data_IF_952081250024
#
_entry.id   IF_952081250024
#
_cell.length_a   1.000
_cell.length_b   1.000
_cell.length_c   1.000
_cell.angle_alpha   90.00
_cell.angle_beta   90.00
_cell.angle_gamma   90.00
#
_symmetry.space_group_name_H-M   'P 1'
#
loop_
_entity.id
_entity.type
_entity.pdbx_description
1 polymer ?
#
# COMPACT_ATOMS: atom_id res chain seq x y z
N UNK A 1 -17.33 22.99 -5.46
CA UNK A 1 -16.20 22.53 -5.41
C UNK A 1 -15.21 24.25 -5.81
N UNK A 2 -13.94 24.23 -5.03
CA UNK A 2 -13.11 24.69 -5.43
C UNK A 2 -12.60 24.77 -6.66
N UNK A 3 -12.48 26.00 -6.83
CA UNK A 3 -11.85 26.39 -8.57
C UNK A 3 -10.31 26.11 -8.83
N UNK A 4 -9.35 25.50 -7.64
CA UNK A 4 -8.15 24.94 -8.06
C UNK A 4 -8.43 24.37 -9.08
N UNK A 5 -7.48 24.36 -10.08
CA UNK A 5 -6.76 24.13 -11.05
C UNK A 5 -5.45 23.68 -11.58
N UNK A 6 -5.14 22.30 -11.73
CA UNK A 6 -3.59 21.63 -11.70
C UNK A 6 -3.01 22.66 -13.26
N UNK A 7 -2.06 23.74 -13.24
CA UNK A 7 -1.23 24.05 -14.47
C UNK A 7 -0.92 22.86 -14.86
N UNK A 8 -0.74 21.96 -15.50
CA UNK A 8 0.23 21.42 -16.12
C UNK A 8 1.35 22.24 -16.78
N UNK A 9 1.36 23.39 -17.49
CA UNK A 9 2.68 23.71 -18.09
C UNK A 9 3.47 24.06 -17.30
N UNK A 10 2.93 24.84 -15.93
CA UNK A 10 3.65 25.36 -14.54
C UNK A 10 4.51 24.48 -13.87
N UNK A 11 3.43 23.25 -13.12
CA UNK A 11 3.86 22.46 -12.71
C UNK A 11 5.15 21.66 -13.40
N UNK A 12 4.96 20.90 -14.89
CA UNK A 12 5.73 20.12 -15.64
C UNK A 12 7.23 21.30 -16.39
N UNK A 13 7.20 22.21 -15.89
CA UNK A 13 8.46 23.33 -15.90
C UNK A 13 9.13 23.35 -14.34
N UNK A 14 8.26 23.57 -13.54
CA UNK A 14 8.80 23.57 -12.11
C UNK A 14 9.44 22.21 -12.33
N UNK A 15 9.07 21.02 -12.48
CA UNK A 15 9.61 19.59 -11.94
C UNK A 15 10.68 19.58 -12.98
N UNK A 16 10.63 20.29 -14.36
CA UNK A 16 12.08 20.21 -15.18
C UNK A 16 12.64 20.75 -14.41
N UNK A 17 12.89 21.95 -14.21
CA UNK A 17 14.14 23.03 -13.45
C UNK A 17 14.57 22.49 -12.32
N UNK A 18 14.21 21.40 -11.14
CA UNK A 18 14.10 20.74 -10.15
C UNK A 18 15.47 19.72 -10.80
N UNK A 19 16.51 19.44 -10.28
CA UNK A 19 17.50 18.39 -10.52
C UNK A 19 17.15 17.08 -9.49
N UNK A 20 16.65 15.69 -10.22
CA UNK A 20 16.07 15.00 -9.48
C UNK A 20 16.95 14.71 -8.30
N UNK A 21 16.49 14.41 -7.42
CA UNK A 21 17.18 14.21 -5.77
C UNK A 21 16.77 13.07 -5.38
N UNK A 22 17.23 11.53 -5.37
CA UNK A 22 16.98 10.75 -4.56
C UNK A 22 17.66 10.42 -3.31
N UNK A 23 18.07 11.38 -2.62
CA UNK A 23 18.30 11.75 -1.41
C UNK A 23 17.39 11.96 -0.37
N UNK A 24 16.35 13.06 -1.04
CA UNK A 24 15.53 14.48 -0.80
C UNK A 24 14.19 13.45 -1.11
N UNK A 25 13.15 13.91 0.17
CA UNK A 25 11.57 13.92 -0.34
C UNK A 25 11.04 15.00 -0.91
N UNK A 26 10.60 14.31 -1.91
CA UNK A 26 9.39 15.49 -3.41
C UNK A 26 8.61 16.16 -2.35
N UNK A 27 8.21 16.01 -0.78
CA UNK A 27 7.27 16.55 -0.24
C UNK A 27 8.20 17.74 0.88
N UNK A 28 7.81 18.77 0.39
CA UNK A 28 8.35 20.01 0.56
C UNK A 28 7.69 20.54 2.10
N UNK A 29 9.05 20.88 3.14
CA UNK A 29 8.64 20.84 4.54
C UNK A 29 8.17 20.19 5.45
N UNK A 30 8.76 18.69 5.73
CA UNK A 30 7.67 17.22 5.50
C UNK A 30 7.70 17.35 6.96
N UNK A 31 6.48 16.83 7.54
CA UNK A 31 6.33 16.76 9.34
C UNK A 31 7.85 16.33 9.99
N UNK A 32 7.52 15.94 11.06
CA UNK A 32 8.83 15.52 11.75
C UNK A 32 9.03 14.30 11.89
N UNK A 33 8.02 13.50 11.75
CA UNK A 33 7.72 11.98 12.16
C UNK A 33 7.77 11.27 10.36
N UNK A 34 7.80 12.01 9.54
CA UNK A 34 8.03 12.30 8.42
C UNK A 34 9.17 12.14 7.84
N UNK A 35 10.03 13.13 8.48
CA UNK A 35 11.41 12.85 7.98
C UNK A 35 12.02 11.91 8.81
N UNK A 36 11.50 11.60 9.82
CA UNK A 36 12.21 10.67 10.65
C UNK A 36 12.51 9.54 10.16
N UNK A 37 10.98 8.92 9.59
CA UNK A 37 10.68 7.93 8.96
C UNK A 37 11.48 7.92 7.32
N UNK A 38 12.08 8.93 6.53
CA UNK A 38 12.07 8.88 5.63
C UNK A 38 13.62 8.54 6.09
N UNK A 39 14.32 9.22 6.71
CA UNK A 39 15.82 9.08 7.31
C UNK A 39 15.86 7.58 7.77
N UNK A 40 15.27 7.04 8.64
CA UNK A 40 15.01 5.53 8.79
C UNK A 40 15.04 4.57 7.17
N UNK A 41 14.39 5.23 6.68
CA UNK A 41 14.19 4.29 4.91
C UNK A 41 15.26 4.46 4.65
N UNK A 42 16.12 5.12 4.34
CA UNK A 42 17.17 5.60 3.80
C UNK A 42 18.46 5.08 4.51
N UNK A 43 18.28 4.70 5.47
CA UNK A 43 19.23 3.94 6.69
C UNK A 43 19.50 2.42 6.36
N UNK A 44 18.26 1.80 6.22
CA UNK A 44 17.65 0.87 5.88
C UNK A 44 18.58 0.29 4.54
N UNK A 45 17.85 0.88 3.66
CA UNK A 45 18.27 0.29 1.93
C UNK A 45 19.78 0.07 1.63
N UNK A 46 19.82 -0.78 1.29
CA UNK A 46 20.99 -1.90 1.13
C UNK A 46 21.85 -2.35 1.89
N UNK A 47 20.76 -2.21 3.37
CA UNK A 47 21.63 -3.17 4.83
C UNK A 47 20.71 -3.70 5.16
N UNK A 48 19.32 -3.33 5.09
CA UNK A 48 18.46 -3.98 5.83
C UNK A 48 16.83 -3.93 5.50
N UNK A 49 15.82 -5.03 5.51
CA UNK A 49 14.85 -5.54 5.47
C UNK A 49 13.44 -4.90 5.83
N UNK A 50 12.97 -4.51 5.41
CA UNK A 50 11.49 -3.83 6.48
C UNK A 50 10.08 -5.00 6.27
N UNK A 51 10.11 -5.62 6.78
CA UNK A 51 8.81 -6.51 7.27
C UNK A 51 7.62 -5.91 7.21
N UNK A 52 6.52 -5.96 6.02
CA UNK A 52 5.28 -5.78 5.69
C UNK A 52 4.79 -6.90 5.52
N UNK A 53 3.15 -6.00 5.44
CA UNK A 53 1.80 -6.85 5.49
C UNK A 53 1.00 -6.19 4.76
N UNK A 54 0.46 -6.72 3.92
CA UNK A 54 -1.24 -5.48 3.42
C UNK A 54 -2.32 -6.48 4.52
N UNK A 55 -3.13 -5.55 4.69
CA UNK A 55 -4.59 -5.91 5.60
C UNK A 55 -6.01 -5.29 4.60
N UNK A 56 -6.56 -6.06 5.05
CA UNK A 56 -8.05 -5.61 4.36
C UNK A 56 -9.10 -6.21 5.52
N UNK A 57 -9.42 -7.13 5.79
CA UNK A 57 -10.03 -7.38 7.15
C UNK A 57 -10.55 -7.20 8.13
N UNK A 58 -11.32 -6.64 8.90
CA UNK A 58 -11.44 -6.33 10.57
C UNK A 58 -10.22 -7.11 11.30
N UNK A 59 -10.59 -8.13 10.89
CA UNK A 59 -10.42 -9.52 12.13
C UNK A 59 -8.34 -9.58 11.86
N UNK A 60 -7.80 -9.09 11.16
CA UNK A 60 -6.65 -8.83 11.32
C UNK A 60 -5.70 -10.50 11.25
N UNK A 61 -6.50 -11.24 10.48
CA UNK A 61 -5.58 -12.63 10.82
C UNK A 61 -4.12 -12.74 10.71
N UNK A 62 -3.80 -11.72 9.67
CA UNK A 62 -1.92 -12.06 9.56
C UNK A 62 -1.44 -11.85 10.19
N UNK A 63 -1.64 -10.68 10.97
CA UNK A 63 -1.26 -10.81 12.43
C UNK A 63 -1.11 -12.29 13.51
N UNK A 64 -2.19 -12.90 13.71
CA UNK A 64 -2.13 -14.08 13.98
C UNK A 64 -1.13 -15.32 13.61
N UNK A 65 -1.19 -15.34 12.75
CA UNK A 65 -0.20 -16.33 11.88
C UNK A 65 1.10 -16.11 11.70
N UNK A 66 1.56 -14.87 12.14
CA UNK A 66 3.16 -13.94 11.82
C UNK A 66 3.20 -14.31 13.63
N UNK A 67 2.59 -14.07 14.53
CA UNK A 67 2.85 -13.76 15.79
C UNK A 67 2.62 -15.48 16.36
N UNK A 68 1.75 -16.54 15.83
CA UNK A 68 2.09 -17.21 16.24
C UNK A 68 3.12 -18.08 15.87
N UNK A 69 3.41 -17.92 14.34
CA UNK A 69 4.59 -18.67 14.09
C UNK A 69 6.38 -18.17 14.46
N UNK A 70 6.55 -16.93 14.49
CA UNK A 70 7.59 -16.05 15.03
C UNK A 70 7.39 -15.77 15.97
N UNK A 71 6.53 -15.51 16.88
CA UNK A 71 6.69 -14.50 17.92
C UNK A 71 6.65 -12.93 17.65
N UNK A 72 6.37 -12.86 16.33
CA UNK A 72 7.05 -10.98 15.81
C UNK A 72 5.59 -10.96 14.89
N UNK A 73 6.18 -9.69 14.70
CA UNK A 73 4.70 -8.60 13.72
C UNK A 73 5.34 -7.96 12.62
N UNK A 74 5.12 -8.06 11.63
CA UNK A 74 6.00 -7.37 10.36
C UNK A 74 5.44 -5.58 10.92
N UNK A 75 7.09 -5.25 10.38
CA UNK A 75 6.93 -3.37 10.75
C UNK A 75 6.23 -1.98 9.78
N UNK A 76 5.94 -3.04 8.88
CA UNK A 76 5.00 -1.78 7.93
C UNK A 76 3.57 -2.56 7.86
N UNK A 77 2.49 -2.00 8.27
CA UNK A 77 1.14 -2.25 7.78
C UNK A 77 0.41 -1.31 6.22
N UNK A 78 -0.06 -2.51 5.38
CA UNK A 78 -0.98 -1.58 4.38
C UNK A 78 -1.87 -2.13 4.74
N UNK A 79 -3.10 -0.43 3.81
CA UNK A 79 -4.19 -0.42 3.93
C UNK A 79 -4.41 0.16 2.90
N UNK A 80 -5.83 0.67 2.70
CA UNK A 80 -6.29 0.35 1.40
C UNK A 80 -7.43 1.78 1.06
N UNK A 81 -7.30 3.05 0.86
CA UNK A 81 -8.40 3.52 0.72
C UNK A 81 -9.92 2.88 -0.06
N UNK A 82 -9.73 2.15 -0.90
CA UNK A 82 -11.16 1.49 -1.55
C UNK A 82 -12.10 2.03 -0.99
N UNK A 83 -12.77 1.98 0.40
CA UNK A 83 -13.78 2.74 0.76
C UNK A 83 -13.97 4.13 1.09
N UNK A 84 -13.21 4.52 0.80
CA UNK A 84 -12.96 6.40 1.37
C UNK A 84 -14.44 7.07 0.54
N UNK A 85 -14.88 6.81 -0.71
CA UNK A 85 -15.46 7.66 -1.86
C UNK A 85 -17.72 6.87 -0.93
N UNK A 86 -17.51 5.87 -0.48
CA UNK A 86 -18.98 5.27 -0.33
C UNK A 86 -18.84 4.38 -1.40
N UNK A 87 -18.22 4.27 -2.40
CA UNK A 87 -18.53 3.30 -3.67
C UNK A 87 -18.60 1.92 -3.04
N UNK A 88 -17.06 1.24 -2.73
CA UNK A 88 -17.04 0.20 -1.83
C UNK A 88 -17.65 0.02 0.04
N UNK A 89 -18.62 -0.10 -0.25
CA UNK A 89 -19.26 0.17 1.38
C UNK A 89 -18.39 -1.27 2.33
N UNK A 90 -18.00 -0.85 3.31
CA UNK A 90 -17.50 -1.91 4.17
C UNK A 90 -16.01 -1.88 4.20
N UNK A 91 -15.69 -1.13 3.49
CA UNK A 91 -13.64 -1.28 3.54
C UNK A 91 -13.15 -0.24 4.05
N UNK A 92 -14.02 0.92 4.93
CA UNK A 92 -13.14 1.75 5.72
C UNK A 92 -11.87 1.00 6.67
N UNK A 93 -10.68 1.85 6.21
CA UNK A 93 -9.57 1.28 6.85
C UNK A 93 -8.97 2.79 7.44
N UNK A 94 -9.72 3.74 7.30
CA UNK A 94 -8.81 4.94 7.33
C UNK A 94 -8.99 4.93 9.25
N UNK A 95 -9.62 4.58 10.13
CA UNK A 95 -9.89 4.84 11.76
C UNK A 95 -8.72 3.63 12.17
N UNK A 96 -8.92 2.34 11.60
CA UNK A 96 -7.81 1.11 12.12
C UNK A 96 -6.17 2.15 11.71
N UNK A 97 -6.12 2.54 10.45
CA UNK A 97 -4.81 2.63 10.75
C UNK A 97 -4.30 3.69 11.24
N UNK A 98 -5.36 4.71 11.09
CA UNK A 98 -4.81 5.46 12.54
C UNK A 98 -4.43 4.81 13.83
N UNK A 99 -5.44 4.06 14.45
CA UNK A 99 -5.38 3.55 15.70
C UNK A 99 -3.87 2.69 15.73
N UNK A 100 -4.03 1.79 14.83
CA UNK A 100 -2.47 0.98 14.44
C UNK A 100 -1.15 2.07 14.61
N UNK A 101 -0.97 2.82 13.89
CA UNK A 101 -0.12 4.06 13.97
C UNK A 101 0.53 4.65 15.24
N UNK A 102 -1.15 4.68 16.33
CA UNK A 102 -1.15 5.52 17.01
C UNK A 102 -0.26 4.47 18.50
N UNK A 103 -0.94 3.41 18.15
CA UNK A 103 -0.93 2.46 19.29
C UNK A 103 0.79 1.60 19.33
N UNK A 104 1.34 1.32 17.76
CA UNK A 104 2.30 0.49 17.39
C UNK A 104 3.16 1.59 17.57
N UNK A 105 3.09 2.28 16.81
CA UNK A 105 4.50 3.42 15.91
C UNK A 105 4.76 3.22 14.79
N UNK A 106 4.03 1.38 14.42
CA UNK A 106 4.04 0.88 13.44
C UNK A 106 4.19 1.86 12.00
N UNK A 107 4.99 1.61 10.91
CA UNK A 107 4.61 2.17 9.43
C UNK A 107 3.45 1.48 9.15
N UNK A 108 2.95 2.89 8.63
CA UNK A 108 2.01 2.89 7.22
C UNK A 108 1.89 3.14 6.21
N UNK A 109 1.47 2.04 5.31
CA UNK A 109 1.59 2.13 3.76
C UNK A 109 0.07 2.36 3.24
N UNK A 110 -0.35 3.25 2.40
CA UNK A 110 -1.67 3.07 1.65
C UNK A 110 -1.77 2.86 0.27
N UNK A 111 -2.67 2.02 -0.37
CA UNK A 111 -3.06 2.37 -1.76
C UNK A 111 -4.16 2.73 -1.95
N UNK A 112 -4.74 2.35 -3.18
CA UNK A 112 -6.15 3.22 -3.59
C UNK A 112 -6.89 2.22 -4.53
N UNK A 113 -7.41 1.20 -4.37
CA UNK A 113 -8.19 0.29 -5.21
C UNK A 113 -9.19 1.66 -5.68
N UNK A 114 -9.44 2.45 -6.89
CA UNK A 114 -10.38 3.28 -6.23
C UNK A 114 -11.11 2.95 -7.65
N UNK A 115 -12.04 2.70 -6.80
CA UNK A 115 -13.87 1.83 -7.52
C UNK A 115 -14.42 3.87 -8.09
N UNK A 116 -14.33 3.56 -9.69
CA UNK A 116 -15.10 4.42 -10.17
C UNK A 116 -16.28 3.64 -11.13
N UNK A 117 -17.75 4.67 -11.36
CA UNK A 117 -18.89 4.34 -12.08
C UNK A 117 -18.83 3.73 -13.33
N UNK A 118 -19.51 2.93 -13.45
CA UNK A 118 -19.55 2.48 -14.56
C UNK A 118 -20.57 3.24 -15.68
N UNK A 119 -21.32 4.17 -14.94
CA UNK A 119 -22.30 5.23 -15.62
C UNK A 119 -22.19 6.49 -14.69
N UNK A 120 -21.75 7.19 -15.64
CA UNK A 120 -21.84 8.48 -15.04
C UNK A 120 -23.04 8.98 -14.41
N UNK A 121 -24.12 8.85 -15.13
CA UNK A 121 -25.52 9.06 -14.78
C UNK A 121 -26.06 8.01 -13.38
N UNK A 122 -25.44 7.01 -13.48
CA UNK A 122 -25.96 6.60 -12.11
C UNK A 122 -24.50 6.21 -11.13
N UNK A 123 -24.30 7.53 -10.52
CA UNK A 123 -22.80 7.08 -9.63
C UNK A 123 -23.21 5.82 -8.54
N UNK A 124 -24.17 5.94 -8.21
CA UNK A 124 -24.57 4.73 -6.86
C UNK A 124 -24.52 3.49 -7.36
N UNK A 125 -24.34 3.47 -8.60
CA UNK A 125 -24.88 1.58 -9.39
C UNK A 125 -23.90 0.91 -9.20
N UNK A 126 -22.89 0.53 -10.29
CA UNK A 126 -22.14 -0.51 -10.65
C UNK A 126 -20.78 0.42 -10.64
N UNK A 127 -19.90 0.02 -9.79
CA UNK A 127 -18.51 0.73 -9.43
C UNK A 127 -17.83 -0.38 -9.23
N UNK A 128 -16.16 -0.44 -9.78
CA UNK A 128 -15.27 -1.10 -9.92
C UNK A 128 -13.61 -0.51 -9.93
N UNK A 129 -13.33 -0.87 -9.57
CA UNK A 129 -11.63 -0.50 -9.65
C UNK A 129 -11.01 -1.44 -11.10
N UNK A 130 -11.45 -2.14 -11.65
CA UNK A 130 -11.39 -3.23 -12.49
C UNK A 130 -11.70 -2.79 -14.09
N UNK A 131 -11.19 -2.23 -15.07
CA UNK A 131 -11.54 -1.95 -15.94
C UNK A 131 -11.94 -3.27 -17.35
N UNK A 132 -13.09 -2.90 -17.97
CA UNK A 132 -14.08 -3.45 -18.74
C UNK A 132 -12.77 -4.53 -19.76
N UNK A 133 -12.10 -4.43 -19.45
CA UNK A 133 -11.02 -5.56 -20.45
C UNK A 133 -10.84 -6.91 -19.72
N UNK A 134 -11.10 -6.41 -18.66
CA UNK A 134 -10.98 -7.77 -17.35
C UNK A 134 -11.72 -8.57 -17.74
N UNK A 135 -11.79 -10.38 -17.15
CA UNK A 135 -12.73 -11.33 -17.17
C UNK A 135 -13.60 -11.35 -15.72
N UNK A 136 -13.36 -10.06 -14.82
CA UNK A 136 -13.82 -9.89 -13.50
C UNK A 136 -15.00 -9.59 -13.79
N UNK A 137 -16.30 -9.96 -12.95
CA UNK A 137 -17.48 -9.97 -13.30
C UNK A 137 -17.97 -8.54 -12.84
N UNK A 138 -17.45 -8.20 -11.67
CA UNK A 138 -17.25 -6.16 -11.43
C UNK A 138 -16.89 -6.06 -12.39
N UNK A 139 -17.25 -5.22 -13.07
CA UNK A 139 -15.84 -4.03 -14.14
C UNK A 139 -16.61 -3.05 -14.07
N UNK A 140 -15.73 -1.94 -14.69
CA UNK A 140 -16.49 -0.17 -15.23
C UNK A 140 -15.68 -0.09 -16.44
N UNK A 141 -16.65 0.47 -17.34
CA UNK A 141 -16.18 1.54 -17.99
C UNK A 141 -15.67 3.13 -18.46
N UNK A 142 -15.52 3.01 -16.74
CA UNK A 142 -14.82 4.69 -16.72
C UNK A 142 -13.85 4.83 -17.18
N UNK A 143 -13.95 5.84 -17.90
CA UNK A 143 -13.00 6.59 -19.20
C UNK A 143 -12.04 7.53 -18.81
N UNK A 144 -10.53 7.18 -18.45
CA UNK A 144 -9.90 7.76 -17.99
C UNK A 144 -9.23 9.02 -19.14
N UNK A 145 -9.34 8.74 -20.04
CA UNK A 145 -9.14 9.90 -21.09
C UNK A 145 -10.17 11.22 -21.10
N UNK A 146 -11.18 10.84 -20.86
CA UNK A 146 -12.30 12.02 -20.54
C UNK A 146 -12.49 12.52 -19.14
N UNK A 147 -11.59 11.81 -18.24
CA UNK A 147 -11.74 12.19 -16.52
C UNK A 147 -10.60 13.36 -16.47
N UNK A 148 -9.26 13.42 -17.62
CA UNK A 148 -8.43 14.42 -18.06
C UNK A 148 -9.01 15.34 -19.18
N UNK A 149 -10.09 15.51 -19.39
CA UNK A 149 -10.89 16.93 -19.82
C UNK A 149 -11.99 17.88 -19.43
N UNK A 150 -11.45 19.20 -19.09
CA UNK A 150 -12.34 19.63 -17.71
C UNK A 150 -13.57 19.45 -18.27
N UNK A 151 -14.79 20.24 -17.19
CA UNK A 151 -15.96 20.00 -17.91
C UNK A 151 -16.53 18.88 -18.02
N UNK A 152 -16.02 17.59 -18.06
CA UNK A 152 -16.67 15.98 -18.55
C UNK A 152 -16.94 16.08 -16.60
N UNK A 153 -18.44 15.45 -16.32
CA UNK A 153 -18.70 14.72 -15.74
C UNK A 153 -17.63 13.95 -14.85
N UNK A 154 -16.93 12.72 -15.45
CA UNK A 154 -15.57 11.93 -15.21
C UNK A 154 -14.35 12.11 -14.58
N UNK A 155 -14.29 13.93 -14.89
CA UNK A 155 -13.23 15.00 -14.78
C UNK A 155 -13.98 15.69 -13.02
N UNK A 156 -15.13 15.91 -12.89
CA UNK A 156 -15.54 16.23 -11.75
C UNK A 156 -15.73 15.51 -10.64
N UNK A 157 -15.75 13.83 -10.96
CA UNK A 157 -16.01 12.80 -9.69
C UNK A 157 -14.46 12.24 -9.75
N UNK A 158 -13.42 12.66 -10.45
CA UNK A 158 -11.72 12.43 -9.50
C UNK A 158 -11.58 13.58 -8.98
N UNK A 159 -11.92 14.28 -9.19
CA UNK A 159 -11.41 15.75 -8.58
C UNK A 159 -12.18 15.59 -7.18
N UNK A 160 -13.10 15.45 -7.18
CA UNK A 160 -14.37 15.10 -5.89
C UNK A 160 -13.52 13.99 -4.90
N UNK A 161 -13.14 12.95 -5.80
CA UNK A 161 -13.08 11.63 -5.00
C UNK A 161 -11.05 12.23 -4.68
N UNK A 162 -10.64 12.74 -5.18
CA UNK A 162 -8.97 12.98 -4.78
C UNK A 162 -9.32 14.02 -3.22
N UNK A 163 -10.32 14.75 -3.59
CA UNK A 163 -10.44 15.70 -2.48
C UNK A 163 -10.82 15.04 -0.81
N UNK A 164 -11.49 13.61 -1.36
CA UNK A 164 -12.11 12.96 -0.32
C UNK A 164 -10.80 12.04 0.48
N UNK A 165 -9.88 11.91 -0.64
CA UNK A 165 -8.47 11.01 -0.39
C UNK A 165 -7.49 12.32 0.43
N UNK A 166 -7.54 13.36 -0.11
CA UNK A 166 -6.79 14.03 0.08
C UNK A 166 -7.23 14.89 2.26
N UNK A 167 -8.79 15.10 2.30
CA UNK A 167 -9.10 15.14 3.25
C UNK A 167 -8.51 13.88 4.35
N UNK A 168 -8.62 12.56 3.96
CA UNK A 168 -8.64 11.65 4.84
C UNK A 168 -6.90 12.01 5.34
N UNK A 169 -6.17 11.76 4.19
CA UNK A 169 -4.93 12.14 4.76
C UNK A 169 -4.16 13.40 5.82
N UNK A 170 -5.05 13.87 5.47
CA UNK A 170 -5.08 15.35 6.37
C UNK A 170 -5.40 15.05 8.09
N UNK A 171 -6.16 14.30 8.45
CA UNK A 171 -6.39 13.37 9.54
C UNK A 171 -5.12 12.46 10.09
N UNK A 172 -3.92 12.03 9.30
CA UNK A 172 -2.82 11.44 9.96
C UNK A 172 -2.02 12.60 9.76
N UNK A 173 -1.80 13.34 9.06
CA UNK A 173 -0.84 14.57 8.83
C UNK A 173 -1.04 15.53 10.48
N UNK A 174 -2.48 15.91 10.79
CA UNK A 174 -2.69 16.53 12.87
C UNK A 174 -2.27 15.36 13.31
N UNK A 175 -1.79 14.72 12.91
CA UNK A 175 -1.37 13.64 14.43
C UNK A 175 -0.19 13.03 13.99
N UNK A 176 0.56 14.06 13.14
CA UNK A 176 2.02 13.57 12.45
C UNK A 176 2.39 12.10 12.35
N UNK A 177 1.37 11.57 11.96
CA UNK A 177 1.68 10.09 11.32
C UNK A 177 2.06 10.17 9.67
N UNK A 178 3.16 9.75 9.57
CA UNK A 178 3.64 9.78 8.31
C UNK A 178 3.03 8.69 7.32
N UNK A 179 2.66 8.79 6.26
CA UNK A 179 2.07 7.54 5.21
C UNK A 179 2.93 7.51 4.24
N UNK A 180 3.30 6.26 4.15
CA UNK A 180 3.57 5.89 2.53
C UNK A 180 2.49 5.57 1.59
N UNK A 181 2.47 6.86 0.39
CA UNK A 181 1.44 6.83 -0.37
C UNK A 181 1.78 6.49 -1.80
N UNK A 182 0.69 5.27 -2.36
CA UNK A 182 1.01 4.55 -3.44
C UNK A 182 -0.48 4.53 -3.85
N UNK A 183 -0.56 5.64 -4.79
CA UNK A 183 -1.97 5.59 -5.89
C UNK A 183 -1.57 5.19 -7.03
N UNK A 184 -2.48 4.78 -8.11
CA UNK A 184 -2.18 4.11 -9.35
C UNK A 184 -1.42 3.32 -9.17
N UNK A 185 -1.09 2.15 -8.73
CA UNK A 185 -0.41 1.46 -8.60
C UNK A 185 -0.70 0.63 -9.99
N UNK A 186 0.18 -0.52 -10.13
CA UNK A 186 0.14 -1.18 -11.43
C UNK A 186 -0.45 -0.66 -13.09
N UNK A 187 0.37 0.47 -12.73
CA UNK A 187 -0.55 1.07 -14.29
C UNK A 187 0.00 0.66 -15.54
N UNK A 188 1.21 0.15 -15.54
CA UNK A 188 1.36 -0.51 -17.12
C UNK A 188 -0.02 -1.70 -17.22
N UNK A 189 -0.46 -2.50 -16.67
CA UNK A 189 -1.42 -3.23 -16.73
C UNK A 189 -2.80 -2.90 -17.38
N UNK A 190 -3.24 -3.93 -18.16
CA UNK A 190 -4.66 -3.30 -18.28
C UNK A 190 -5.85 -3.61 -17.68
N UNK A 191 -5.29 -3.67 -16.58
CA UNK A 191 -6.45 -4.30 -15.65
C UNK A 191 -7.50 -3.71 -14.80
N UNK A 192 -7.08 -2.25 -14.64
CA UNK A 192 -7.46 -1.19 -13.72
C UNK A 192 -7.98 -0.37 -14.64
N UNK A 193 -8.86 1.27 -14.52
CA UNK A 193 -9.43 1.68 -15.25
C UNK A 193 -8.35 2.90 -15.42
N UNK A 194 -7.54 3.39 -14.05
CA UNK A 194 -6.62 4.04 -14.74
C UNK A 194 -5.11 3.76 -15.73
N UNK A 195 -5.07 2.20 -15.71
CA UNK A 195 -3.76 1.58 -16.11
C UNK A 195 -3.94 2.08 -18.03
N UNK A 196 -2.45 1.19 -18.24
CA UNK A 196 -2.52 0.71 -19.82
C UNK A 196 -3.82 0.21 -20.70
N UNK A 197 -4.20 0.46 -21.63
CA UNK A 197 -5.76 0.15 -21.98
C UNK A 197 -4.96 -1.13 -23.18
N UNK A 198 -3.82 -0.97 -23.31
CA UNK A 198 -3.46 -2.10 -24.46
C UNK A 198 -3.60 -3.13 -24.09
N UNK A 199 -3.10 -4.39 -24.49
CA UNK A 199 -2.68 -5.75 -23.80
C UNK A 199 -1.63 -6.07 -23.58
N UNK A 200 -1.34 -6.98 -22.56
CA UNK A 200 0.18 -7.11 -22.30
C UNK A 200 1.00 -6.85 -23.57
N UNK A 201 2.63 -5.99 -22.99
CA UNK A 201 3.80 -6.06 -23.86
C UNK A 201 3.20 -4.61 -25.08
N UNK A 202 2.13 -4.09 -25.59
CA UNK A 202 2.08 -3.46 -26.03
C UNK A 202 1.28 -1.93 -24.92
N UNK A 203 1.43 -0.81 -25.72
CA UNK A 203 0.87 0.49 -25.27
C UNK A 203 -0.28 1.08 -25.99
N UNK A 204 -0.90 1.88 -24.99
CA UNK A 204 -1.99 2.71 -25.24
C UNK A 204 -1.56 4.12 -25.56
N UNK A 205 -1.26 4.72 -26.33
CA UNK A 205 -0.80 6.22 -26.04
C UNK A 205 -1.71 7.04 -25.47
N UNK A 206 -3.06 6.77 -25.62
CA UNK A 206 -4.26 8.09 -25.33
C UNK A 206 -4.01 7.75 -23.41
N UNK A 207 -4.56 6.16 -23.17
CA UNK A 207 -4.31 6.14 -21.72
C UNK A 207 -3.09 6.44 -21.14
N UNK A 208 -2.08 6.19 -21.50
CA UNK A 208 -0.55 6.32 -20.75
C UNK A 208 -0.42 7.89 -20.68
N UNK A 209 -0.79 8.91 -22.14
CA UNK A 209 -1.10 10.53 -21.38
C UNK A 209 -1.74 10.34 -20.36
N UNK A 210 -3.20 10.04 -20.51
CA UNK A 210 -3.76 10.55 -19.22
C UNK A 210 -3.67 10.02 -17.91
N UNK A 211 -2.94 8.92 -18.23
CA UNK A 211 -2.53 8.10 -16.54
C UNK A 211 -1.40 9.41 -15.81
N UNK A 212 -0.60 9.69 -17.15
CA UNK A 212 0.52 10.75 -16.56
C UNK A 212 0.29 12.26 -15.89
N UNK A 213 -1.40 12.44 -16.91
CA UNK A 213 -1.87 13.99 -16.37
C UNK A 213 -2.83 13.36 -15.33
N UNK A 214 -3.23 12.07 -15.02
CA UNK A 214 -3.53 12.05 -13.28
C UNK A 214 -3.16 12.08 -12.39
N UNK A 215 -2.10 11.00 -12.27
CA UNK A 215 -0.25 11.51 -11.77
C UNK A 215 0.01 12.91 -11.26
N UNK A 216 -0.59 13.34 -12.07
CA UNK A 216 -0.15 15.14 -12.08
C UNK A 216 -0.84 15.57 -11.23
N UNK A 217 -1.90 15.35 -11.30
CA UNK A 217 -3.02 16.01 -10.65
C UNK A 217 -3.60 15.48 -9.57
N UNK A 218 -2.82 14.03 -9.22
CA UNK A 218 -3.11 13.44 -7.81
C UNK A 218 -1.75 14.32 -6.70
N UNK A 219 -0.65 14.11 -7.75
CA UNK A 219 0.43 15.02 -7.06
C UNK A 219 0.54 16.57 -6.65
N UNK A 220 0.02 17.62 -7.35
CA UNK A 220 -0.22 18.83 -7.71
C UNK A 220 -1.60 19.14 -6.56
N UNK A 221 -2.63 18.25 -6.31
CA UNK A 221 -3.66 18.51 -5.66
C UNK A 221 -3.57 18.47 -4.31
N UNK A 222 -2.97 16.88 -4.16
CA UNK A 222 -2.58 16.49 -2.81
C UNK A 222 -1.52 17.13 -2.09
N UNK A 223 -0.27 17.73 -2.48
CA UNK A 223 0.79 18.57 -2.36
C UNK A 223 0.62 20.69 -2.72
N UNK A 224 -0.28 20.61 -3.43
CA UNK A 224 -0.25 22.15 -3.16
C UNK A 224 -1.24 22.89 -2.92
N UNK A 225 -2.33 21.86 -2.85
CA UNK A 225 -4.06 22.80 -2.61
C UNK A 225 -4.41 21.72 -1.32
N UNK A 226 -4.07 20.57 -0.76
CA UNK A 226 -4.36 20.14 0.36
C UNK A 226 -3.30 20.48 1.22
N UNK A 227 -1.85 20.61 0.86
CA UNK A 227 -0.66 21.43 1.47
C UNK A 227 -0.16 20.23 2.61
N UNK A 228 -0.20 18.88 1.80
CA UNK A 228 0.12 17.74 2.82
C UNK A 228 1.28 17.47 3.00
N UNK A 229 2.19 17.37 3.83
CA UNK A 229 3.33 17.16 4.50
C UNK A 229 3.88 15.53 4.99
N UNK A 230 3.06 14.96 5.37
CA UNK A 230 3.25 13.83 5.84
C UNK A 230 3.27 12.47 4.41
N UNK A 231 3.26 12.39 3.63
CA UNK A 231 3.65 12.09 2.51
C UNK A 231 4.60 11.79 2.17
N UNK A 232 5.27 9.84 2.05
CA UNK A 232 5.95 9.34 1.59
C UNK A 232 5.68 9.04 0.28
N UNK A 233 6.30 9.58 -1.01
CA UNK A 233 5.56 9.02 -2.12
C UNK A 233 6.11 7.75 -2.86
N UNK A 234 5.17 6.58 -3.13
CA UNK A 234 5.46 5.32 -4.06
C UNK A 234 5.02 5.29 -5.46
N UNK A 235 5.74 5.46 -6.54
CA UNK A 235 5.24 5.64 -7.69
C UNK A 235 5.61 3.72 -8.29
N UNK A 236 4.31 3.46 -8.70
CA UNK A 236 3.88 1.98 -8.90
C UNK A 236 3.38 2.11 -10.67
N UNK A 237 4.31 2.48 -11.55
CA UNK A 237 4.01 2.03 -13.21
C UNK A 237 4.15 0.84 -13.29
N UNK A 238 4.93 0.20 -13.44
CA UNK A 238 5.57 -0.92 -13.64
C UNK A 238 6.02 -1.25 -14.67
N UNK A 239 6.46 -0.03 -15.72
CA UNK A 239 7.20 -0.31 -16.95
C UNK A 239 7.39 1.35 -17.08
N UNK A 240 8.77 1.59 -18.22
CA UNK A 240 9.79 2.53 -18.29
C UNK A 240 8.62 3.59 -19.01
N UNK A 241 7.25 2.81 -19.61
CA UNK A 241 6.15 3.70 -20.81
C UNK A 241 5.35 4.45 -19.88
N UNK A 242 5.28 4.38 -18.37
CA UNK A 242 4.44 4.96 -17.12
C UNK A 242 5.10 5.65 -16.66
N UNK A 243 6.63 5.87 -16.77
CA UNK A 243 7.24 6.49 -15.80
C UNK A 243 6.71 8.43 -15.92
N UNK A 244 6.87 8.55 -14.61
CA UNK A 244 6.52 10.23 -14.14
C UNK A 244 7.94 10.99 -14.36
N UNK A 245 7.69 12.04 -13.83
CA UNK A 245 9.27 12.57 -13.52
C UNK A 245 9.38 12.24 -11.76
N UNK A 246 10.92 11.87 -12.02
CA UNK A 246 11.31 11.26 -10.76
C UNK A 246 11.10 12.40 -9.37
N UNK A 247 10.34 13.76 -9.76
CA UNK A 247 10.53 15.18 -8.66
C UNK A 247 9.57 14.70 -8.20
N UNK A 248 8.46 13.98 -8.85
CA UNK A 248 7.39 13.47 -8.09
C UNK A 248 6.68 12.04 -7.10
N UNK A 249 7.88 11.30 -7.12
CA UNK A 249 8.14 10.13 -6.33
C UNK A 249 9.16 10.29 -5.22
N UNK A 250 9.25 9.34 -4.21
CA UNK A 250 10.15 9.47 -3.67
C UNK A 250 11.26 7.40 -3.36
N UNK A 251 9.96 7.04 -3.92
CA UNK A 251 10.30 5.30 -3.70
C UNK A 251 9.67 4.74 -5.14
N UNK A 252 10.51 4.05 -5.46
CA UNK A 252 9.67 2.90 -6.80
C UNK A 252 9.20 1.55 -6.20
N UNK A 253 7.87 1.37 -6.43
CA UNK A 253 7.28 -0.29 -6.36
C UNK A 253 7.59 -0.89 -7.53
N UNK A 254 7.38 -2.53 -7.09
CA UNK A 254 7.12 -3.10 -7.69
C UNK A 254 6.55 -4.31 -7.40
N UNK A 255 5.67 -4.93 -7.96
CA UNK A 255 4.10 -5.74 -7.86
C UNK A 255 4.52 -7.28 -8.01
N UNK A 256 4.76 -8.04 -7.44
CA UNK A 256 5.44 -9.66 -8.11
C UNK A 256 4.31 -11.04 -7.83
N UNK A 257 3.37 -11.32 -8.79
CA UNK A 257 3.12 -12.13 -8.53
C UNK A 257 2.94 -13.37 -8.82
N UNK A 258 4.41 -14.71 -9.02
CA UNK A 258 3.94 -15.47 -9.70
C UNK A 258 3.22 -16.26 -9.70
N UNK A 259 3.22 -17.20 -10.55
CA UNK A 259 2.34 -18.51 -11.00
C UNK A 259 2.24 -19.65 -9.98
N UNK A 260 4.16 -19.91 -10.08
CA UNK A 260 4.71 -20.86 -9.01
C UNK A 260 5.29 -19.95 -7.99
N UNK A 261 5.09 -20.38 -6.09
CA UNK A 261 5.21 -19.46 -5.13
C UNK A 261 6.94 -19.41 -5.42
N UNK A 262 7.50 -18.42 -5.31
CA UNK A 262 8.81 -18.51 -5.43
C UNK A 262 9.73 -17.09 -4.60
N UNK A 263 10.30 -18.11 -3.71
CA UNK A 263 11.28 -17.23 -2.61
C UNK A 263 12.10 -16.82 -3.43
N UNK A 264 12.87 -16.77 -4.52
CA UNK A 264 14.16 -16.08 -5.10
C UNK A 264 13.76 -14.47 -4.73
N UNK A 265 15.75 -14.05 -4.66
CA UNK A 265 15.32 -12.06 -4.67
C UNK A 265 14.73 -11.31 -6.05
N UNK A 266 13.88 -12.07 -6.88
CA UNK A 266 13.70 -11.06 -8.10
C UNK A 266 14.36 -10.45 -8.81
N UNK A 267 15.76 -10.77 -8.89
CA UNK A 267 16.73 -9.78 -9.49
C UNK A 267 17.02 -9.35 -10.52
N UNK A 268 16.38 -9.88 -11.73
CA UNK A 268 15.62 -9.22 -12.91
C UNK A 268 14.62 -8.47 -13.03
N UNK A 269 13.95 -8.54 -11.83
CA UNK A 269 12.40 -7.41 -11.41
C UNK A 269 13.14 -6.35 -11.31
N UNK A 270 13.92 -6.78 -10.09
CA UNK A 270 14.67 -5.65 -9.56
C UNK A 270 15.80 -4.55 -10.36
N UNK A 271 16.56 -5.45 -11.36
CA UNK A 271 16.92 -4.59 -12.04
C UNK A 271 16.78 -3.76 -13.20
N UNK A 272 15.50 -4.78 -13.69
CA UNK A 272 13.81 -3.47 -14.96
C UNK A 272 13.88 -2.41 -13.70
N UNK A 273 13.39 -2.37 -12.95
CA UNK A 273 12.83 -1.42 -12.39
C UNK A 273 14.02 -0.25 -12.01
N UNK A 274 15.44 -0.61 -11.26
CA UNK A 274 16.67 0.36 -11.35
C UNK A 274 16.80 0.97 -12.37
N UNK A 275 16.38 0.68 -13.66
CA UNK A 275 17.20 0.93 -15.07
C UNK A 275 16.16 2.37 -15.08
N UNK A 276 15.45 2.79 -14.66
CA UNK A 276 14.48 3.93 -15.11
C UNK A 276 13.74 4.53 -14.19
N UNK A 277 14.44 3.93 -12.83
CA UNK A 277 14.17 4.96 -11.47
C UNK A 277 14.77 6.60 -11.18
N UNK A 278 16.12 6.34 -11.89
CA UNK A 278 16.83 7.68 -11.58
C UNK A 278 17.42 7.34 -10.37
N UNK A 279 17.30 6.17 -9.77
CA UNK A 279 18.63 5.89 -8.47
C UNK A 279 17.72 6.18 -7.56
N UNK A 280 16.32 5.93 -7.39
CA UNK A 280 15.37 6.13 -6.27
C UNK A 280 15.61 5.19 -5.25
N UNK A 281 15.14 4.14 -3.68
CA UNK A 281 15.09 3.35 -3.70
C UNK A 281 13.78 2.54 -4.15
N UNK A 282 13.84 1.18 -3.98
CA UNK A 282 13.04 0.10 -4.97
C UNK A 282 12.63 -0.99 -3.68
N UNK A 283 11.49 -0.96 -3.77
CA UNK A 283 10.35 -1.92 -2.87
C UNK A 283 9.92 -3.09 -3.38
N UNK A 284 9.69 -4.14 -3.09
CA UNK A 284 8.57 -4.99 -3.39
C UNK A 284 6.81 -4.37 -2.41
N UNK A 285 6.89 -3.91 -3.49
CA UNK A 285 5.32 -2.99 -2.70
C UNK A 285 3.99 -3.72 -2.46
N UNK A 286 4.21 -5.27 -3.31
CA UNK A 286 2.69 -5.94 -3.15
C UNK A 286 3.79 -7.63 -3.43
N UNK A 287 3.17 -8.45 -3.14
CA UNK A 287 4.05 -9.68 -3.29
C UNK A 287 3.01 -10.91 -2.94
N UNK A 288 3.18 -12.03 -4.13
CA UNK A 288 2.47 -13.78 -2.89
C UNK A 288 3.81 -14.09 -2.30
N UNK A 289 4.86 -14.11 -2.85
CA UNK A 289 5.98 -14.98 -1.89
C UNK A 289 6.87 -13.72 -1.09
N UNK A 290 7.65 -13.90 0.00
CA UNK A 290 8.06 -13.32 0.55
C UNK A 290 9.45 -13.68 -0.20
N UNK A 291 10.59 -12.81 -0.74
CA UNK A 291 11.88 -13.06 -1.25
C UNK A 291 12.58 -13.57 0.24
N UNK A 292 14.08 -14.24 -0.33
CA UNK A 292 14.75 -15.04 0.63
C UNK A 292 15.94 -13.75 0.83
N UNK A 293 16.31 -13.17 2.48
CA UNK A 293 17.26 -12.43 2.41
C UNK A 293 18.57 -12.51 2.25
N UNK A 294 18.72 -13.93 2.14
CA UNK A 294 20.56 -14.62 1.70
C UNK A 294 20.05 -14.37 0.55
N UNK A 295 19.35 -14.41 -0.43
CA UNK A 295 19.49 -14.51 -1.91
C UNK A 295 19.27 -12.86 -2.65
N UNK A 296 18.50 -12.15 -1.45
CA UNK A 296 18.79 -10.57 -1.97
C UNK A 296 19.92 -10.11 -1.68
N UNK A 297 20.83 -10.53 -0.74
CA UNK A 297 21.97 -10.27 -0.12
C UNK A 297 22.89 -11.19 -0.92
N UNK A 298 22.76 -11.78 -1.85
CA UNK A 298 24.12 -12.47 -2.36
C UNK A 298 24.28 -11.91 -4.24
N UNK A 299 22.99 -11.47 -4.28
CA UNK A 299 22.86 -10.58 -5.97
C UNK A 299 22.54 -9.50 -5.69
N UNK A 300 21.96 -8.87 -5.02
CA UNK A 300 22.06 -7.54 -4.74
C UNK A 300 20.54 -6.82 -4.82
N UNK A 301 20.04 -7.52 -4.73
CA UNK A 301 18.41 -7.17 -5.21
C UNK A 301 17.70 -6.61 -3.82
N UNK A 302 18.21 -5.17 -3.64
CA UNK A 302 17.59 -4.42 -2.43
C UNK A 302 16.28 -3.97 -2.47
N UNK A 303 15.34 -4.73 -2.07
CA UNK A 303 14.35 -4.75 -2.04
C UNK A 303 14.14 -3.44 -0.51
N UNK A 304 13.34 -2.24 -0.63
CA UNK A 304 13.42 -2.04 1.05
C UNK A 304 12.65 -2.34 1.84
N UNK A 305 11.37 -2.54 1.27
CA UNK A 305 10.60 -3.46 1.94
C UNK A 305 9.99 -4.94 0.93
N UNK A 306 9.02 -5.88 1.20
CA UNK A 306 8.08 -6.69 0.97
C UNK A 306 7.07 -6.55 1.77
N UNK A 307 5.81 -6.90 1.22
CA UNK A 307 4.74 -6.43 1.11
C UNK A 307 3.91 -7.61 0.62
N UNK A 308 3.30 -8.58 1.14
CA UNK A 308 2.42 -10.20 0.83
C UNK A 308 1.43 -9.41 0.65
N UNK A 309 0.40 -9.66 -0.25
CA UNK A 309 -1.12 -9.72 -0.11
C UNK A 309 -1.91 -10.11 0.97
N UNK A 310 -2.90 -10.06 1.32
CA UNK A 310 -4.13 -10.52 2.33
C UNK A 310 -4.27 -11.80 2.12
N UNK A 311 -4.95 -12.36 2.95
CA UNK A 311 -5.69 -13.52 2.67
C UNK A 311 -4.83 -15.23 1.87
N UNK A 312 -5.31 -15.56 1.35
CA UNK A 312 -4.33 -16.74 0.10
C UNK A 312 -2.86 -16.91 0.73
N UNK A 313 -2.33 -15.12 0.71
CA UNK A 313 -1.08 -15.46 0.23
C UNK A 313 -0.51 -15.72 1.76
N UNK A 314 -1.12 -15.26 2.98
CA UNK A 314 -0.83 -15.66 4.62
C UNK A 314 -1.59 -16.59 5.04
N UNK A 315 -2.54 -16.99 4.99
CA UNK A 315 -3.19 -18.07 5.44
C UNK A 315 -3.61 -19.14 4.75
N UNK A 316 -3.64 -20.51 4.60
CA UNK A 316 -4.46 -22.02 4.37
C UNK A 316 -5.79 -21.53 4.25
N UNK A 317 -6.78 -21.90 3.01
CA UNK A 317 -8.11 -21.73 3.50
C UNK A 317 -8.85 -22.47 2.44
N UNK A 318 -10.07 -22.80 2.77
CA UNK A 318 -11.04 -23.95 2.87
C UNK A 318 -11.58 -23.50 1.22
N UNK A 319 -11.02 -23.03 0.00
CA UNK A 319 -11.46 -22.55 -0.75
C UNK A 319 -12.77 -21.43 -0.95
N UNK A 320 -13.59 -21.22 -0.01
CA UNK A 320 -14.37 -20.28 0.55
C UNK A 320 -13.64 -18.88 0.43
N UNK A 321 -12.33 -18.91 1.06
CA UNK A 321 -11.74 -17.73 1.71
C UNK A 321 -11.79 -17.65 3.06
N UNK A 322 -11.94 -18.99 3.64
CA UNK A 322 -12.34 -18.77 5.01
C UNK A 322 -11.20 -19.87 5.22
N UNK A 323 -10.40 -18.85 6.60
CA UNK A 323 -9.14 -19.23 6.93
C UNK A 323 -9.03 -20.81 7.51
N UNK A 324 -8.56 -21.70 7.38
CA UNK A 324 -8.03 -22.92 8.12
C UNK A 324 -7.27 -22.95 9.22
N UNK A 325 -8.35 -23.36 10.41
CA UNK A 325 -7.75 -22.92 11.73
C UNK A 325 -6.55 -24.38 12.07
N UNK A 326 -6.20 -24.31 13.22
CA UNK A 326 -5.72 -25.22 14.08
C UNK A 326 -6.18 -25.73 14.57
N UNK A 327 -5.71 -26.68 16.09
CA UNK A 327 -6.54 -27.09 17.29
C UNK A 327 -6.65 -25.76 18.36
N UNK A 328 -5.95 -24.69 18.30
CA UNK A 328 -5.84 -23.33 19.52
C UNK A 328 -6.80 -22.17 18.59
N UNK A 329 -7.55 -22.71 17.24
CA UNK A 329 -8.32 -22.04 16.33
C UNK A 329 -7.29 -20.67 16.01
N UNK A 330 -6.22 -21.06 16.00
CA UNK A 330 -5.12 -20.15 15.11
C UNK A 330 -5.05 -20.28 13.11
N UNK A 331 -5.04 -19.52 12.79
CA UNK A 331 -5.16 -19.23 11.20
C UNK A 331 -3.64 -20.11 10.81
N UNK A 332 -3.74 -21.25 10.08
CA UNK A 332 -2.14 -21.61 9.53
C UNK A 332 -1.82 -21.15 8.77
N UNK A 333 -0.43 -20.71 8.92
CA UNK A 333 0.55 -19.99 7.34
C UNK A 333 -0.06 -21.09 6.24
N UNK A 334 -0.19 -20.43 5.08
CA UNK A 334 -0.27 -21.04 3.88
C UNK A 334 1.03 -21.92 3.47
N UNK A 335 1.24 -23.01 3.33
CA UNK A 335 2.19 -23.68 2.87
C UNK A 335 3.33 -23.57 1.25
N UNK A 336 2.03 -22.92 0.82
CA UNK A 336 1.84 -22.30 -0.51
C UNK A 336 3.26 -21.25 -1.08
N UNK A 337 3.02 -20.56 0.14
CA UNK A 337 3.33 -19.11 -0.10
C UNK A 337 4.29 -18.61 1.15
N UNK A 338 3.87 -18.92 2.42
CA UNK A 338 4.45 -18.88 3.64
C UNK A 338 4.68 -20.24 4.63
N UNK A 339 5.33 -21.06 3.97
CA UNK A 339 6.01 -22.19 4.92
C UNK A 339 6.31 -22.02 6.21
N UNK A 340 6.28 -22.44 7.26
CA UNK A 340 6.25 -22.26 8.59
C UNK A 340 7.77 -22.05 8.54
N UNK A 341 8.34 -23.25 8.46
CA UNK A 341 10.10 -23.21 9.00
C UNK A 341 11.22 -21.83 8.15
N UNK A 342 10.31 -21.35 6.89
CA UNK A 342 11.16 -19.92 6.15
C UNK A 342 10.32 -19.04 7.47
N UNK A 343 9.37 -18.87 6.98
CA UNK A 343 9.01 -17.74 8.05
C UNK A 343 9.55 -17.37 9.51
N UNK A 344 10.09 -18.62 9.92
CA UNK A 344 10.88 -18.65 11.42
C UNK A 344 12.18 -18.48 10.88
N UNK A 345 13.13 -18.62 9.82
CA UNK A 345 14.16 -18.07 9.58
C UNK A 345 14.29 -16.96 9.44
N UNK A 346 13.31 -16.53 8.40
CA UNK A 346 13.31 -14.91 7.98
C UNK A 346 13.02 -14.03 8.89
N UNK A 347 11.95 -14.04 10.04
CA UNK A 347 11.64 -13.59 10.93
C UNK A 347 12.53 -12.91 11.99
N UNK A 348 13.82 -14.42 12.01
CA UNK A 348 14.82 -14.39 12.98
C UNK A 348 15.92 -13.35 12.51
N UNK A 349 16.49 -13.97 11.34
CA UNK A 349 17.59 -12.77 10.22
C UNK A 349 17.43 -11.38 11.03
N UNK A 350 18.53 -10.89 11.59
CA UNK A 350 19.04 -9.57 11.86
C UNK A 350 18.94 -8.65 10.59
N UNK A 351 18.74 -8.64 9.83
CA UNK A 351 18.92 -8.01 8.60
C UNK A 351 16.98 -7.73 8.18
N UNK A 352 16.56 -8.30 8.86
CA UNK A 352 14.89 -8.09 8.86
C UNK A 352 14.32 -7.36 10.17
N UNK A 353 13.59 -6.50 9.48
CA UNK A 353 13.07 -5.40 10.89
C UNK A 353 11.48 -6.17 11.03
N UNK A 354 11.21 -5.60 12.06
CA UNK A 354 10.37 -6.12 12.59
C UNK A 354 9.87 -5.12 13.44
N UNK A 355 8.35 -4.79 13.71
CA UNK A 355 7.49 -3.84 14.51
C UNK A 355 8.43 -3.78 15.98
N UNK A 356 9.02 -4.29 16.91
CA UNK A 356 9.73 -4.11 17.70
C UNK A 356 11.13 -4.08 17.33
N UNK A 357 11.71 -4.34 16.07
CA UNK A 357 12.79 -3.55 15.75
C UNK A 357 12.72 -2.42 15.63
N UNK A 358 11.86 -1.67 15.59
CA UNK A 358 11.69 -0.13 14.97
C UNK A 358 12.00 0.44 16.58
N UNK A 359 12.98 2.32 15.30
CA UNK A 359 13.67 2.98 16.81
C UNK A 359 13.28 3.91 17.86
N UNK A 360 11.85 3.89 17.46
CA UNK A 360 10.78 4.72 18.37
C UNK A 360 9.61 3.56 19.05
N UNK A 361 9.80 1.99 18.85
CA UNK A 361 8.71 1.33 19.54
C UNK A 361 9.24 1.52 20.84
N UNK A 362 8.17 1.68 21.38
CA UNK A 362 7.83 1.42 23.21
C UNK A 362 7.73 -0.05 23.50
N UNK A 363 9.15 -0.52 23.92
CA UNK A 363 9.18 -2.17 23.97
C UNK A 363 8.54 -2.45 25.71
N UNK A 364 8.55 -1.25 26.29
CA UNK A 364 7.71 -1.16 27.58
C UNK A 364 6.16 -1.67 27.91
N UNK A 365 5.71 -0.93 26.84
CA UNK A 365 4.38 -0.58 26.53
C UNK A 365 3.88 -2.29 26.00
N UNK A 366 4.53 -2.49 25.09
CA UNK A 366 4.34 -3.95 24.17
C UNK A 366 3.31 -4.13 23.04
N UNK A 367 2.65 -2.61 23.15
CA UNK A 367 1.69 -2.39 22.41
C UNK A 367 1.04 -3.61 21.19
N UNK A 368 0.49 -4.70 21.85
CA UNK A 368 0.12 -5.63 20.50
C UNK A 368 -1.01 -5.50 19.49
N UNK A 369 -1.20 -6.16 18.24
CA UNK A 369 -2.24 -5.75 17.30
C UNK A 369 -3.63 -6.06 18.28
N UNK A 370 -5.18 -5.58 18.02
CA UNK A 370 -5.90 -5.69 18.17
C UNK A 370 -6.43 -6.91 18.36
N UNK A 371 -6.40 -7.57 17.40
CA UNK A 371 -6.53 -8.88 17.04
C UNK A 371 -5.79 -9.94 18.37
N UNK A 372 -4.71 -9.44 18.74
CA UNK A 372 -3.75 -10.54 19.88
C UNK A 372 -4.46 -9.97 20.90
N UNK A 373 -4.75 -8.80 21.20
CA UNK A 373 -5.50 -8.30 22.79
C UNK A 373 -6.77 -9.01 22.68
N UNK A 374 -7.93 -9.11 21.71
CA UNK A 374 -9.19 -9.54 21.76
C UNK A 374 -8.54 -11.41 22.13
N UNK A 375 -7.84 -12.05 21.82
CA UNK A 375 -7.87 -13.03 21.57
C UNK A 375 -7.25 -13.67 22.96
N UNK A 376 -6.25 -12.73 23.59
CA UNK A 376 -5.83 -12.70 24.98
C UNK A 376 -6.54 -13.09 26.25
N UNK A 377 -7.30 -11.51 26.05
CA UNK A 377 -8.25 -11.34 26.78
C UNK A 377 -9.46 -12.16 26.92
N UNK A 378 -9.63 -13.68 25.36
CA UNK A 378 -10.87 -14.36 25.55
C UNK A 378 -10.35 -15.44 26.14
N UNK A 379 -9.23 -15.67 26.09
CA UNK A 379 -8.10 -16.80 26.96
C UNK A 379 -8.65 -16.68 28.59
N UNK A 380 -7.93 -15.15 29.03
CA UNK A 380 -8.02 -15.31 30.46
C UNK A 380 -9.60 -14.97 30.68
N UNK A 381 -10.13 -14.64 30.10
CA UNK A 381 -12.08 -14.83 30.99
C UNK A 381 -12.66 -16.47 30.55
N UNK A 382 -12.13 -17.34 29.86
CA UNK A 382 -12.28 -18.48 29.44
C UNK A 382 -11.74 -19.49 30.62
N UNK A 383 -10.40 -19.18 31.12
CA UNK A 383 -9.81 -19.52 32.40
C UNK A 383 -10.18 -19.30 33.67
N UNK A 384 -11.24 -17.85 34.00
CA UNK A 384 -11.53 -17.65 35.30
C UNK A 384 -12.91 -17.96 35.37
N UNK A 385 -13.55 -18.82 34.81
CA UNK A 385 -15.21 -19.26 35.18
C UNK A 385 -16.10 -18.39 35.84
N UNK A 386 -15.76 -16.92 35.36
CA UNK A 386 -17.01 -15.80 36.07
C UNK A 386 -17.37 -15.13 34.80
N UNK A 387 -19.05 -15.54 34.69
CA UNK A 387 -19.47 -15.04 33.69
C UNK A 387 -19.93 -13.57 34.26
N UNK A 388 -19.83 -12.54 33.66
CA UNK A 388 -20.90 -11.35 34.17
C UNK A 388 -20.10 -9.92 33.59
N UNK A 389 -20.89 -8.79 32.37
CA UNK A 389 -20.81 -7.70 32.44
C UNK A 389 -20.36 -7.32 31.13
N UNK A 390 -21.07 -6.69 30.54
CA UNK A 390 -21.22 -6.25 29.49
C UNK A 390 -21.01 -4.58 30.05
N UNK A 391 -20.16 -3.77 29.42
CA UNK A 391 -19.73 -2.58 29.66
C UNK A 391 -19.76 -2.07 28.28
N UNK A 392 -20.66 -1.37 27.38
CA UNK A 392 -20.37 -0.50 26.20
C UNK A 392 -19.44 0.56 26.87
N UNK A 393 -19.04 0.98 26.23
CA UNK A 393 -18.10 2.66 26.39
C UNK A 393 -18.28 2.96 24.96
N UNK A 394 -18.66 4.26 24.76
CA UNK A 394 -18.48 4.62 23.45
C UNK A 394 -16.90 5.50 22.85
#
# INVERSE_FOLDING_TARGET
>A
MTDYRTDFEALEKRLAERPADPGKLVTDDPTPNTLRLWEFLKSCYGKKYISGQQYLWEDEKEDLVYYNTTGKIPAIRGYDFMGISGLARGYDQLGRAIDWARRTGGILTMCWHWNAPDDMNDIGGLSSFYYKTTNYDRKTGFDIVRAMQEGTPEHDFIIYEIDLVGSALKMFEQQDIPVIWRPLHEAAGNWFWWGNRAPAGQQDPESVAAYKKLWYTIFDRLMNYHKLRNLIWVWNGQAPFMAVSPNTFDIAGEDIYDEIPNHGSQLERFKAVSSYTHGKMITLSECGSIPDPDEMQKDGSNWLWWLPWWGTFVYDTDGEWKPILDENDMPRPNPKYMDEEFLKRVFSDPRVITLEDLPWYDKDSKPLPNALHRRLNKCETAGNGVSGVNTLIL
#
